data_IF_956752869645
#
_entry.id   IF_956752869645
#
_cell.length_a   1.000
_cell.length_b   1.000
_cell.length_c   1.000
_cell.angle_alpha   90.00
_cell.angle_beta   90.00
_cell.angle_gamma   90.00
#
_symmetry.space_group_name_H-M   'P 1'
#
loop_
_entity.id
_entity.type
_entity.pdbx_description
1 polymer ?
#
# COMPACT_ATOMS: atom_id res chain seq x y z
N UNK A 1 16.30 -6.88 7.74
CA UNK A 1 17.36 -6.82 7.25
C UNK A 1 17.04 -4.95 6.95
N UNK A 2 17.76 -4.15 7.88
CA UNK A 2 17.91 -2.70 7.14
C UNK A 2 19.08 -2.54 5.44
N UNK A 3 17.76 -1.25 5.11
CA UNK A 3 18.38 -0.80 3.98
C UNK A 3 17.69 0.32 3.46
N UNK A 4 18.17 1.47 2.20
CA UNK A 4 17.39 2.94 2.21
C UNK A 4 16.39 2.78 2.28
N UNK A 5 15.12 1.99 2.04
CA UNK A 5 13.88 2.46 1.81
C UNK A 5 13.09 1.72 3.08
N UNK A 6 14.02 1.16 3.91
CA UNK A 6 12.74 1.47 5.81
C UNK A 6 13.85 1.74 6.75
N UNK A 7 15.23 2.24 6.38
CA UNK A 7 16.31 2.91 7.49
C UNK A 7 15.88 3.98 8.64
N UNK A 8 14.59 4.60 7.59
CA UNK A 8 14.02 5.89 8.72
C UNK A 8 12.93 5.00 9.85
N UNK A 9 12.40 4.41 9.60
CA UNK A 9 10.91 3.38 10.14
C UNK A 9 11.97 2.36 11.11
N UNK A 10 12.74 1.88 10.88
CA UNK A 10 13.77 1.05 11.55
C UNK A 10 13.90 1.59 12.80
N UNK A 11 14.86 2.96 12.42
CA UNK A 11 15.66 3.66 13.70
C UNK A 11 14.26 4.24 14.59
N UNK A 12 13.24 5.07 13.72
CA UNK A 12 12.20 4.94 14.50
C UNK A 12 11.56 4.26 15.74
N UNK A 13 11.23 2.78 15.31
CA UNK A 13 10.76 1.74 15.92
C UNK A 13 11.56 1.48 17.15
N UNK A 14 13.09 1.12 16.70
CA UNK A 14 14.08 0.85 18.11
C UNK A 14 13.98 2.20 18.97
N UNK A 15 14.22 3.58 18.39
CA UNK A 15 13.85 4.54 19.49
C UNK A 15 12.08 4.26 20.48
N UNK A 16 11.31 4.17 19.52
CA UNK A 16 9.70 4.12 19.98
C UNK A 16 10.53 2.42 21.32
N UNK A 17 10.99 1.61 20.87
CA UNK A 17 11.21 0.15 21.66
C UNK A 17 11.68 0.77 22.70
N UNK A 18 13.20 1.23 22.80
CA UNK A 18 14.11 1.58 23.66
C UNK A 18 14.21 2.84 24.72
N UNK A 19 13.03 3.52 24.90
CA UNK A 19 12.16 4.40 25.57
C UNK A 19 11.02 4.68 25.16
N UNK A 20 10.11 3.90 25.89
CA UNK A 20 8.54 3.74 25.47
C UNK A 20 7.82 5.16 25.80
N UNK A 21 6.85 5.64 24.73
CA UNK A 21 5.98 6.91 25.56
C UNK A 21 6.99 8.22 25.18
N UNK A 22 8.22 8.15 25.45
CA UNK A 22 9.09 9.45 25.56
C UNK A 22 9.52 10.06 24.24
N UNK A 23 10.15 9.34 23.55
CA UNK A 23 10.86 9.46 21.94
C UNK A 23 9.24 10.34 21.55
N UNK A 24 8.56 9.11 20.96
CA UNK A 24 7.69 9.30 19.65
C UNK A 24 6.47 8.78 20.43
N UNK A 25 5.15 9.38 20.62
CA UNK A 25 3.76 8.84 20.52
C UNK A 25 2.78 9.70 19.94
N UNK A 26 2.04 8.94 19.22
CA UNK A 26 2.09 7.75 18.59
C UNK A 26 2.99 7.51 17.70
N UNK A 27 3.28 6.31 17.06
CA UNK A 27 4.80 6.51 16.21
C UNK A 27 3.65 5.56 14.86
N UNK A 28 3.10 6.19 14.18
CA UNK A 28 2.55 6.00 12.78
C UNK A 28 3.31 5.21 11.53
N UNK A 29 3.53 4.27 11.09
CA UNK A 29 4.32 3.20 10.33
C UNK A 29 2.98 2.88 9.23
N UNK A 30 3.81 3.83 7.79
CA UNK A 30 2.66 3.10 6.28
C UNK A 30 3.52 2.48 5.21
N UNK A 31 2.58 2.11 4.46
CA UNK A 31 3.68 1.16 3.34
C UNK A 31 2.63 0.43 2.69
N UNK A 32 2.79 0.12 1.40
CA UNK A 32 2.20 -0.94 0.54
C UNK A 32 2.22 -2.33 1.35
N UNK A 33 0.94 -3.29 1.32
CA UNK A 33 1.05 -4.60 1.76
C UNK A 33 2.35 -5.41 0.94
N UNK A 34 3.06 -6.39 2.51
CA UNK A 34 4.27 -7.24 2.30
C UNK A 34 5.30 -6.51 2.43
N UNK A 35 5.60 -5.35 2.99
CA UNK A 35 6.37 -4.26 3.01
C UNK A 35 7.24 -4.39 4.58
N UNK A 36 6.79 -5.19 5.11
CA UNK A 36 7.12 -5.52 6.69
C UNK A 36 7.02 -4.65 7.84
N UNK A 37 5.51 -3.99 7.58
CA UNK A 37 4.64 -3.03 8.71
C UNK A 37 4.70 -3.80 10.57
N UNK A 38 4.06 -5.16 10.12
CA UNK A 38 3.43 -6.23 11.26
C UNK A 38 5.09 -7.05 11.62
N UNK A 39 5.67 -7.07 11.03
CA UNK A 39 6.88 -7.38 11.53
C UNK A 39 8.08 -6.26 12.37
N UNK A 40 7.62 -5.49 12.14
CA UNK A 40 8.14 -3.97 12.53
C UNK A 40 7.86 -3.69 14.04
N UNK A 41 6.68 -3.74 14.02
CA UNK A 41 5.62 -3.72 14.90
C UNK A 41 5.68 -4.86 16.13
N UNK A 42 6.03 -6.16 15.51
CA UNK A 42 6.12 -7.64 16.21
C UNK A 42 7.56 -7.21 17.16
N UNK A 43 8.61 -6.82 16.36
CA UNK A 43 9.72 -6.15 16.55
C UNK A 43 9.95 -5.20 18.08
N UNK A 44 9.06 -4.25 17.95
CA UNK A 44 9.03 -3.27 18.96
C UNK A 44 8.24 -4.12 20.02
N UNK A 45 7.64 -4.81 19.79
CA UNK A 45 6.75 -5.43 21.29
C UNK A 45 7.31 -6.53 21.65
N UNK A 46 8.41 -6.94 20.97
CA UNK A 46 9.27 -8.49 21.41
C UNK A 46 10.68 -7.68 22.19
N UNK A 47 10.80 -6.79 21.41
CA UNK A 47 12.28 -5.95 22.26
C UNK A 47 11.67 -5.41 23.93
N UNK A 48 10.55 -4.74 23.62
CA UNK A 48 10.08 -4.68 25.46
C UNK A 48 9.39 -5.17 26.02
N UNK A 49 9.21 -6.60 25.43
CA UNK A 49 8.98 -7.78 26.24
C UNK A 49 10.51 -8.31 27.28
N UNK A 50 11.41 -8.04 26.24
CA UNK A 50 13.08 -8.63 26.56
C UNK A 50 13.71 -7.88 27.58
N UNK A 51 13.57 -6.22 27.23
CA UNK A 51 13.99 -5.39 27.97
C UNK A 51 13.25 -4.76 29.70
N UNK A 52 11.69 -4.78 29.07
CA UNK A 52 11.36 -4.32 30.42
C UNK A 52 10.03 -5.15 31.48
N UNK A 53 10.46 -6.05 32.06
CA UNK A 53 9.86 -6.98 33.21
C UNK A 53 8.40 -6.79 33.19
N UNK A 54 8.37 -5.34 33.85
CA UNK A 54 6.75 -5.43 34.19
C UNK A 54 5.92 -4.26 33.37
N UNK A 55 6.69 -4.27 31.27
CA UNK A 55 5.57 -3.95 30.92
C UNK A 55 4.86 -4.82 30.48
N UNK A 56 3.60 -4.33 30.20
CA UNK A 56 2.38 -5.15 29.19
C UNK A 56 2.03 -4.57 28.01
N UNK A 57 2.78 -5.62 27.16
CA UNK A 57 2.47 -5.25 25.65
C UNK A 57 1.25 -5.90 24.80
N UNK A 58 1.11 -4.94 23.82
CA UNK A 58 -0.47 -5.54 23.63
C UNK A 58 -0.59 -5.35 21.73
N UNK A 59 -0.45 -6.27 21.16
CA UNK A 59 -0.36 -6.40 19.59
C UNK A 59 -2.14 -6.70 19.11
N UNK A 60 -2.45 -5.88 18.75
CA UNK A 60 -3.55 -6.63 18.00
C UNK A 60 -4.12 -5.46 16.40
N UNK A 61 -4.73 -6.75 15.75
CA UNK A 61 -5.00 -6.47 13.83
C UNK A 61 -6.76 -5.84 14.37
N UNK A 62 -6.73 -4.06 13.71
CA UNK A 62 -7.87 -3.37 13.53
C UNK A 62 -9.10 -4.26 13.37
N UNK A 63 -9.20 -5.59 12.60
CA UNK A 63 -10.16 -6.57 12.84
C UNK A 63 -10.14 -7.16 14.02
N UNK A 64 -9.48 -7.94 14.43
CA UNK A 64 -9.26 -8.80 15.34
C UNK A 64 -10.10 -7.45 16.42
N UNK A 65 -9.84 -6.11 17.05
CA UNK A 65 -10.06 -5.64 17.66
C UNK A 65 -11.93 -5.05 17.41
N UNK A 66 -11.88 -4.76 16.26
CA UNK A 66 -13.34 -5.02 15.86
C UNK A 66 -14.27 -5.64 16.56
N UNK A 67 -13.89 -7.30 16.15
CA UNK A 67 -14.51 -8.36 16.27
C UNK A 67 -14.47 -8.74 17.99
N UNK A 68 -13.91 -8.11 18.89
CA UNK A 68 -13.79 -8.39 20.63
C UNK A 68 -15.23 -7.17 20.53
N UNK A 69 -14.86 -6.40 19.75
CA UNK A 69 -15.53 -4.95 20.62
C UNK A 69 -17.06 -5.00 20.07
N UNK A 70 -17.52 -5.89 19.21
CA UNK A 70 -18.86 -6.46 18.62
C UNK A 70 -19.30 -7.37 19.65
N UNK A 71 -18.13 -8.66 20.45
CA UNK A 71 -18.61 -9.65 20.74
C UNK A 71 -18.76 -8.81 22.50
N UNK A 72 -17.65 -7.61 23.10
CA UNK A 72 -18.14 -6.99 24.00
C UNK A 72 -19.53 -6.38 24.36
N UNK A 73 -20.22 -5.63 23.16
CA UNK A 73 -21.10 -5.43 22.87
C UNK A 73 -22.82 -6.22 23.10
N UNK A 74 -22.48 -7.56 22.69
CA UNK A 74 -23.44 -8.67 22.37
C UNK A 74 -23.60 -8.58 23.59
N UNK A 75 -22.26 -8.99 24.69
CA UNK A 75 -21.99 -9.66 25.90
C UNK A 75 -22.44 -8.82 26.76
N UNK A 76 -22.49 -7.84 26.58
CA UNK A 76 -22.62 -6.65 27.68
C UNK A 76 -21.43 -6.90 28.48
N UNK A 77 -19.98 -6.71 28.11
CA UNK A 77 -18.91 -7.08 28.13
C UNK A 77 -17.88 -6.04 28.19
N UNK A 78 -18.46 -4.45 27.88
CA UNK A 78 -17.40 -3.63 27.56
C UNK A 78 -16.35 -3.20 28.26
N UNK A 79 -16.84 -3.18 29.64
CA UNK A 79 -15.71 -2.85 30.86
C UNK A 79 -14.10 -3.71 30.80
N UNK A 80 -14.73 -5.08 30.30
CA UNK A 80 -13.02 -5.92 29.90
C UNK A 80 -12.80 -5.87 28.85
N UNK A 81 -13.33 -5.18 27.65
CA UNK A 81 -12.74 -4.88 26.51
C UNK A 81 -11.87 -3.43 26.68
N UNK A 82 -12.03 -2.70 27.65
CA UNK A 82 -11.68 -1.70 28.09
C UNK A 82 -10.68 -1.81 28.91
N UNK A 83 -10.64 -2.50 30.01
CA UNK A 83 -9.27 -2.96 30.52
C UNK A 83 -8.53 -3.59 29.79
N UNK A 84 -8.88 -4.46 28.93
CA UNK A 84 -7.75 -5.68 27.76
C UNK A 84 -7.00 -4.46 27.50
N UNK A 85 -7.04 -3.22 26.68
CA UNK A 85 -6.58 -2.17 26.05
C UNK A 85 -6.26 -1.64 26.30
N UNK A 86 -6.52 -0.48 28.00
CA UNK A 86 -6.11 0.59 28.12
C UNK A 86 -5.33 0.31 29.78
N UNK A 87 -5.52 -1.54 30.72
CA UNK A 87 -4.20 -1.21 30.89
C UNK A 87 -3.13 -2.04 30.59
N UNK A 88 -2.34 -1.31 29.48
CA UNK A 88 -1.14 -1.63 28.78
C UNK A 88 -0.31 -0.28 29.00
N UNK A 89 1.39 -1.06 28.78
CA UNK A 89 2.37 -0.02 28.56
C UNK A 89 2.46 0.42 26.84
N UNK A 90 2.19 -0.90 26.25
CA UNK A 90 2.41 -0.61 24.77
C UNK A 90 1.34 -0.86 23.90
N UNK A 91 0.74 -0.38 23.25
CA UNK A 91 -0.34 -0.64 22.30
C UNK A 91 0.01 -0.82 20.96
N UNK A 92 0.17 -1.74 20.25
CA UNK A 92 0.42 -2.14 18.64
C UNK A 92 -0.65 -2.40 18.01
N UNK A 93 -0.97 -1.21 17.36
CA UNK A 93 -2.27 -1.37 16.55
C UNK A 93 -2.07 -1.53 14.76
N UNK A 94 -2.06 -2.99 14.25
CA UNK A 94 -1.78 -3.54 12.82
C UNK A 94 -3.18 -2.83 12.28
N UNK A 95 -2.81 -2.07 10.76
CA UNK A 95 -4.02 -2.37 9.64
C UNK A 95 -4.91 -1.14 9.88
N UNK A 96 -4.26 -0.10 10.52
CA UNK A 96 -5.72 1.01 10.80
C UNK A 96 -6.29 1.38 9.82
N UNK A 97 -6.11 1.36 8.64
CA UNK A 97 -6.99 1.37 7.59
C UNK A 97 -8.57 0.67 7.69
N UNK A 98 -8.60 -0.28 8.23
CA UNK A 98 -10.02 -0.91 8.65
C UNK A 98 -10.80 -0.37 9.36
N UNK A 99 -10.73 0.61 10.45
CA UNK A 99 -11.57 1.81 10.48
C UNK A 99 -12.46 2.38 9.73
N UNK A 100 -12.40 2.59 8.55
CA UNK A 100 -12.97 3.30 7.29
C UNK A 100 -14.11 2.70 7.45
N UNK A 101 -15.30 3.21 7.71
CA UNK A 101 -16.64 3.39 7.56
C UNK A 101 -17.14 2.61 9.19
N UNK A 102 -16.61 2.53 9.75
CA UNK A 102 -16.92 1.91 11.04
C UNK A 102 -16.55 3.07 12.54
N UNK A 103 -17.79 4.00 12.22
CA UNK A 103 -17.85 5.29 13.45
C UNK A 103 -18.29 4.47 14.78
N UNK A 104 -18.61 3.12 15.17
CA UNK A 104 -18.73 3.22 16.47
C UNK A 104 -17.13 2.54 16.96
N UNK A 105 -16.63 1.58 16.08
CA UNK A 105 -15.47 1.39 16.69
C UNK A 105 -14.51 2.56 16.75
N UNK A 106 -14.38 3.54 15.44
CA UNK A 106 -13.42 4.71 15.62
C UNK A 106 -13.80 5.72 17.20
N UNK A 107 -15.26 6.00 17.50
CA UNK A 107 -15.37 6.69 19.19
C UNK A 107 -14.26 5.26 19.84
N UNK A 108 -15.09 4.41 20.21
CA UNK A 108 -14.31 3.40 21.21
C UNK A 108 -12.90 3.15 21.43
N UNK A 109 -12.09 3.50 19.67
CA UNK A 109 -10.86 3.66 19.79
C UNK A 109 -10.34 5.09 20.02
N UNK A 110 -10.90 6.31 19.43
CA UNK A 110 -10.87 7.05 20.08
C UNK A 110 -10.84 7.86 21.59
N UNK A 111 -11.48 7.24 22.15
CA UNK A 111 -11.36 7.11 23.78
C UNK A 111 -9.94 5.93 24.15
N UNK A 112 -9.78 5.13 23.86
CA UNK A 112 -8.43 3.89 24.40
C UNK A 112 -7.34 5.22 23.85
N UNK A 113 -7.07 5.35 22.55
CA UNK A 113 -6.19 6.15 22.28
C UNK A 113 -5.89 7.41 23.54
N UNK A 114 -7.07 7.93 23.35
CA UNK A 114 -6.86 9.38 24.51
C UNK A 114 -6.07 8.64 25.74
N UNK A 115 -7.02 7.74 26.42
CA UNK A 115 -6.77 7.23 27.82
C UNK A 115 -5.04 6.59 27.95
N UNK A 116 -4.70 5.58 26.73
CA UNK A 116 -3.18 5.26 26.94
C UNK A 116 -2.39 6.25 26.52
N UNK A 117 -2.64 7.76 25.70
CA UNK A 117 -1.93 8.86 25.35
C UNK A 117 -1.66 9.48 27.00
N UNK A 118 -2.86 10.40 27.19
CA UNK A 118 -3.00 10.71 28.74
C UNK A 118 -2.08 10.06 29.65
N UNK A 119 -2.32 8.79 29.55
CA UNK A 119 -1.42 7.64 31.07
C UNK A 119 -0.02 7.39 30.33
N UNK A 120 0.86 8.58 29.50
CA UNK A 120 2.13 8.05 29.02
C UNK A 120 2.36 6.59 28.36
N UNK A 121 1.29 5.75 27.80
CA UNK A 121 1.49 4.20 27.28
C UNK A 121 1.56 4.68 25.94
N UNK A 122 2.27 3.87 25.25
CA UNK A 122 2.94 3.82 23.96
C UNK A 122 2.22 3.14 23.06
N UNK A 123 1.79 4.17 21.90
CA UNK A 123 0.73 3.56 20.82
C UNK A 123 1.47 3.42 19.58
N UNK A 124 1.62 2.28 18.83
CA UNK A 124 2.41 2.42 17.66
C UNK A 124 0.93 1.35 16.58
N UNK A 125 0.94 2.64 15.05
CA UNK A 125 0.19 2.54 14.19
C UNK A 125 0.80 2.06 13.15
N UNK A 126 0.17 0.83 12.74
CA UNK A 126 0.15 0.51 11.24
C UNK A 126 -0.58 0.36 10.15
N UNK A 127 -0.66 1.19 8.88
CA UNK A 127 -1.30 1.22 8.05
C UNK A 127 -0.70 1.55 6.32
N UNK A 128 -1.79 0.73 5.09
CA UNK A 128 -1.08 -0.01 3.92
C UNK A 128 -1.49 1.97 3.09
N UNK A 129 -1.85 3.56 4.01
CA UNK A 129 -1.88 4.85 3.93
C UNK A 129 -1.93 5.93 4.97
N UNK A 130 -1.21 6.77 4.22
CA UNK A 130 -1.41 7.85 4.76
C UNK A 130 -2.58 8.23 6.01
N UNK A 131 -2.79 8.92 7.00
CA UNK A 131 -3.96 9.13 7.75
C UNK A 131 -5.01 9.75 7.09
N UNK A 132 -4.51 11.00 5.79
CA UNK A 132 -5.80 11.69 5.08
C UNK A 132 -6.12 11.03 4.07
N UNK A 133 -5.14 9.83 3.79
CA UNK A 133 -5.90 9.05 2.95
C UNK A 133 -6.83 7.72 3.15
N UNK A 134 -6.82 7.58 4.05
CA UNK A 134 -8.21 6.47 4.90
C UNK A 134 -9.28 7.25 4.81
N UNK A 135 -10.04 6.57 3.95
CA UNK A 135 -11.49 7.50 3.57
C UNK A 135 -12.40 7.35 4.85
N UNK A 136 -13.47 8.25 5.59
CA UNK A 136 -14.16 8.56 6.56
C UNK A 136 -13.31 8.30 7.60
N UNK A 137 -12.20 7.99 7.94
CA UNK A 137 -11.82 8.24 9.37
C UNK A 137 -11.69 10.15 9.55
N UNK A 138 -12.44 9.84 11.37
CA UNK A 138 -12.27 10.93 11.71
C UNK A 138 -12.09 11.63 11.89
N UNK A 139 -11.90 13.33 11.30
CA UNK A 139 -10.89 14.43 11.49
C UNK A 139 -9.82 14.14 12.99
N UNK A 140 -10.62 13.75 14.43
CA UNK A 140 -10.16 14.16 15.12
C UNK A 140 -9.03 12.94 15.54
N UNK A 141 -9.31 12.12 14.73
CA UNK A 141 -8.31 10.54 14.86
C UNK A 141 -7.31 10.77 13.63
N UNK A 142 -7.32 11.30 12.70
CA UNK A 142 -6.35 12.05 12.06
C UNK A 142 -5.55 13.17 12.44
N UNK A 143 -5.96 13.89 13.42
CA UNK A 143 -5.19 14.77 14.29
C UNK A 143 -4.54 13.87 15.14
N UNK A 144 -5.14 13.13 15.45
CA UNK A 144 -3.81 12.05 16.64
C UNK A 144 -3.03 11.23 16.02
N UNK A 145 -3.80 10.81 14.74
CA UNK A 145 -2.51 10.05 13.93
C UNK A 145 -1.10 10.98 13.71
N UNK A 146 -1.03 12.35 13.35
CA UNK A 146 -0.62 13.34 13.04
C UNK A 146 0.55 13.88 14.08
N UNK A 147 -0.38 13.92 15.10
CA UNK A 147 0.70 14.83 16.30
C UNK A 147 2.15 14.09 16.56
N UNK A 148 2.00 12.82 16.39
CA UNK A 148 3.33 11.74 16.65
C UNK A 148 4.38 11.82 15.31
N UNK A 149 4.91 10.58 15.16
CA UNK A 149 6.16 10.66 14.59
C UNK A 149 5.26 9.29 13.29
N UNK A 150 5.46 10.05 12.37
CA UNK A 150 5.09 9.13 10.94
C UNK A 150 5.94 8.67 10.19
N UNK A 151 6.26 7.79 9.96
CA UNK A 151 7.28 7.37 8.80
C UNK A 151 6.31 6.39 7.82
N UNK A 152 7.25 6.22 6.60
CA UNK A 152 7.02 5.43 5.56
C UNK A 152 8.02 3.86 5.66
N UNK A 153 7.50 2.78 5.24
CA UNK A 153 8.38 1.97 4.49
C UNK A 153 8.57 1.52 3.19
N UNK A 154 9.58 1.55 2.45
CA UNK A 154 8.92 1.55 0.67
C UNK A 154 9.58 0.18 0.09
N UNK A 155 9.53 -0.38 -0.47
CA UNK A 155 10.01 -0.91 -1.50
C UNK A 155 11.19 -1.59 -1.33
N UNK A 156 11.93 -2.61 -1.39
CA UNK A 156 13.57 -2.69 -0.82
C UNK A 156 13.95 -2.64 -2.72
N UNK A 157 15.74 -2.19 -1.97
CA UNK A 157 16.26 -1.77 -3.95
C UNK A 157 16.73 -3.63 -3.68
N UNK A 158 17.51 -3.57 -5.10
CA UNK A 158 17.87 -5.04 -6.03
C UNK A 158 18.49 -5.76 -4.43
N UNK A 159 19.89 -4.63 -3.85
CA UNK A 159 20.79 -5.33 -3.13
C UNK A 159 20.14 -5.74 -1.21
N UNK A 160 19.13 -5.05 -0.75
CA UNK A 160 18.23 -5.45 0.09
C UNK A 160 17.32 -6.30 -0.61
N UNK A 161 16.75 -6.68 -1.16
CA UNK A 161 16.45 -7.83 -1.88
C UNK A 161 17.19 -9.45 -1.93
N UNK A 162 18.09 -9.05 -2.50
CA UNK A 162 19.23 -10.14 -2.13
C UNK A 162 19.35 -10.33 -0.49
N UNK A 163 19.65 -9.14 0.20
CA UNK A 163 19.97 -9.93 1.14
C UNK A 163 19.06 -10.10 2.16
N UNK A 164 17.72 -10.07 1.87
CA UNK A 164 16.60 -10.82 2.57
C UNK A 164 16.59 -12.28 2.15
N UNK A 165 16.60 -12.41 0.81
CA UNK A 165 16.78 -14.03 0.45
C UNK A 165 18.01 -14.72 0.82
N UNK A 166 19.23 -14.33 1.08
CA UNK A 166 20.35 -14.41 1.95
C UNK A 166 19.66 -15.22 3.19
N UNK A 167 19.60 -13.97 4.07
CA UNK A 167 19.02 -14.41 5.11
C UNK A 167 18.11 -15.53 5.67
N UNK A 168 16.59 -15.22 4.50
CA UNK A 168 16.30 -16.11 4.60
C UNK A 168 16.51 -17.68 4.49
N UNK A 169 17.33 -18.33 3.62
CA UNK A 169 17.93 -19.36 3.02
C UNK A 169 18.83 -19.44 4.02
N UNK A 170 19.47 -18.72 4.86
CA UNK A 170 20.55 -19.15 5.63
C UNK A 170 20.39 -19.62 7.15
N UNK A 171 18.83 -18.70 7.38
CA UNK A 171 18.03 -19.17 8.43
C UNK A 171 17.13 -20.14 8.41
N UNK A 172 16.89 -20.88 7.08
CA UNK A 172 16.04 -22.04 6.81
C UNK A 172 16.78 -22.88 6.45
N UNK A 173 18.16 -22.83 6.51
CA UNK A 173 19.41 -24.07 6.15
C UNK A 173 19.43 -24.38 5.08
N UNK A 174 19.03 -23.85 3.96
CA UNK A 174 18.39 -24.53 2.34
C UNK A 174 20.01 -23.34 1.85
N UNK A 175 20.73 -24.18 1.04
CA UNK A 175 21.32 -23.63 0.24
C UNK A 175 20.88 -23.67 -0.79
N UNK A 176 21.02 -22.33 -1.46
CA UNK A 176 19.94 -21.77 -2.97
C UNK A 176 21.95 -21.11 -3.52
N UNK A 177 21.69 -21.37 -5.18
CA UNK A 177 22.67 -20.85 -5.42
C UNK A 177 22.48 -19.11 -5.92
N UNK A 178 23.63 -18.66 -5.74
CA UNK A 178 23.96 -17.40 -5.58
C UNK A 178 23.16 -16.50 -6.91
N UNK A 179 23.19 -17.00 -8.21
CA UNK A 179 22.71 -16.97 -9.72
C UNK A 179 21.09 -16.93 -9.14
N UNK A 180 20.39 -18.08 -8.52
CA UNK A 180 19.18 -18.49 -8.45
C UNK A 180 18.60 -17.33 -7.53
N UNK A 181 19.18 -16.91 -6.51
CA UNK A 181 18.94 -15.60 -5.44
C UNK A 181 18.61 -14.41 -6.20
N UNK A 182 19.77 -14.10 -7.17
CA UNK A 182 19.37 -13.19 -8.17
C UNK A 182 18.65 -12.90 -8.76
N UNK A 183 18.20 -13.78 -9.69
CA UNK A 183 17.32 -14.45 -10.94
C UNK A 183 15.64 -13.68 -10.01
N UNK A 184 15.65 -14.54 -8.84
CA UNK A 184 14.12 -14.03 -7.84
C UNK A 184 14.08 -12.55 -7.51
N UNK A 185 15.16 -11.71 -7.20
CA UNK A 185 15.44 -10.98 -6.26
C UNK A 185 15.17 -9.59 -7.92
N UNK A 186 15.47 -10.11 -8.64
CA UNK A 186 15.73 -8.89 -10.07
C UNK A 186 14.09 -9.17 -10.79
N UNK A 187 13.47 -9.94 -10.48
CA UNK A 187 12.25 -10.37 -11.22
C UNK A 187 10.59 -10.08 -10.22
N UNK A 188 11.17 -10.23 -9.10
CA UNK A 188 9.97 -10.31 -7.78
C UNK A 188 10.25 -8.73 -7.16
N UNK A 189 9.71 -7.20 -7.64
CA UNK A 189 10.20 -6.32 -7.34
C UNK A 189 8.71 -6.05 -6.28
N UNK A 190 7.26 -7.01 -6.54
CA UNK A 190 6.28 -6.33 -6.15
C UNK A 190 6.44 -5.50 -4.39
N UNK A 191 6.98 -7.04 -3.42
CA UNK A 191 6.76 -6.69 -2.40
C UNK A 191 7.57 -7.55 -1.53
N UNK A 192 7.52 -8.09 0.23
CA UNK A 192 8.97 -8.68 0.37
C UNK A 192 8.33 -10.00 0.88
N UNK A 193 6.55 -10.34 0.72
CA UNK A 193 6.30 -11.59 0.81
C UNK A 193 5.83 -12.41 -0.53
N UNK A 194 6.13 -11.57 -1.36
CA UNK A 194 6.18 -11.83 -2.53
C UNK A 194 7.24 -12.94 -3.00
N UNK A 195 8.39 -11.75 -2.30
CA UNK A 195 9.98 -12.27 -2.82
C UNK A 195 10.18 -13.52 -1.94
N UNK A 196 9.85 -13.37 -0.44
CA UNK A 196 9.91 -14.74 0.36
C UNK A 196 9.43 -15.98 0.14
N UNK A 197 7.68 -15.63 -0.90
CA UNK A 197 6.72 -16.87 -1.17
C UNK A 197 7.84 -17.50 -2.51
N UNK A 198 8.25 -16.53 -3.33
CA UNK A 198 9.34 -17.07 -4.43
C UNK A 198 10.27 -18.21 -4.14
N UNK A 199 10.78 -17.20 -2.97
CA UNK A 199 12.05 -18.36 -2.13
C UNK A 199 11.39 -19.79 -2.03
N UNK A 200 10.20 -19.61 -1.26
CA UNK A 200 9.82 -20.78 -0.27
C UNK A 200 9.20 -21.64 -1.27
N UNK A 201 8.34 -21.46 -2.64
CA UNK A 201 7.94 -22.47 -3.51
C UNK A 201 9.14 -23.20 -4.22
N UNK A 202 10.14 -22.50 -4.64
CA UNK A 202 11.49 -23.16 -5.24
C UNK A 202 12.00 -24.09 -4.48
N UNK A 203 12.28 -23.80 -2.97
CA UNK A 203 13.08 -24.52 -2.24
C UNK A 203 12.09 -25.22 -1.68
N UNK A 204 10.66 -25.43 -1.76
CA UNK A 204 10.11 -26.66 -1.20
C UNK A 204 9.78 -27.69 -2.25
N UNK A 205 9.36 -27.29 -4.09
CA UNK A 205 9.62 -28.17 -5.09
C UNK A 205 10.96 -28.46 -5.05
N UNK A 206 12.06 -28.25 -5.08
CA UNK A 206 13.32 -29.15 -4.53
C UNK A 206 13.54 -29.98 -3.72
N UNK A 207 13.27 -30.19 -2.39
CA UNK A 207 13.04 -30.27 -1.71
C UNK A 207 11.81 -31.70 -1.71
N UNK A 208 10.86 -31.72 -2.31
CA UNK A 208 10.12 -32.47 -2.46
C UNK A 208 10.14 -33.22 -3.51
N UNK A 209 10.60 -33.44 -4.63
CA UNK A 209 11.31 -33.65 -5.45
C UNK A 209 12.63 -34.51 -5.71
N UNK A 210 13.41 -33.97 -4.47
CA UNK A 210 14.53 -34.32 -4.46
C UNK A 210 15.50 -33.87 -5.59
N UNK A 211 15.44 -32.62 -6.51
CA UNK A 211 16.31 -32.35 -7.44
C UNK A 211 16.93 -30.91 -7.23
N UNK A 212 18.05 -30.52 -7.34
CA UNK A 212 18.61 -29.83 -7.30
C UNK A 212 18.08 -28.27 -7.63
N UNK A 213 18.54 -27.31 -6.59
CA UNK A 213 17.77 -25.82 -6.72
C UNK A 213 18.90 -25.79 -7.71
N UNK A 214 18.19 -24.86 -9.18
CA UNK A 214 18.77 -24.28 -10.68
C UNK A 214 17.72 -23.16 -10.55
N UNK A 215 18.51 -22.09 -11.45
CA UNK A 215 18.07 -21.19 -11.76
C UNK A 215 16.97 -21.31 -12.70
N UNK A 216 17.25 -22.88 -13.66
CA UNK A 216 16.16 -23.24 -14.87
C UNK A 216 14.84 -23.97 -14.00
N UNK A 217 14.89 -24.18 -13.25
CA UNK A 217 13.84 -24.68 -12.02
C UNK A 217 13.18 -23.83 -11.61
N UNK A 218 13.75 -22.56 -11.12
CA UNK A 218 13.53 -21.04 -10.26
C UNK A 218 12.37 -20.37 -11.82
N UNK A 219 12.72 -20.48 -13.04
CA UNK A 219 11.91 -19.58 -14.18
C UNK A 219 10.65 -21.06 -14.23
N UNK A 220 10.93 -22.15 -13.92
CA UNK A 220 9.77 -22.98 -14.34
C UNK A 220 8.70 -22.89 -13.29
N UNK A 221 9.05 -22.65 -12.08
CA UNK A 221 8.39 -22.80 -10.91
C UNK A 221 7.49 -21.02 -10.39
N UNK A 222 8.15 -20.31 -11.71
CA UNK A 222 7.85 -18.65 -11.12
C UNK A 222 7.14 -18.39 -12.10
N UNK A 223 6.63 -19.57 -13.39
CA UNK A 223 6.71 -18.72 -14.53
C UNK A 223 5.25 -17.75 -14.47
N UNK A 224 4.84 -17.86 -13.55
CA UNK A 224 3.34 -17.54 -13.23
C UNK A 224 3.37 -15.99 -12.83
N UNK A 225 3.90 -15.93 -12.21
CA UNK A 225 4.62 -14.42 -10.96
C UNK A 225 5.30 -13.98 -11.76
N UNK A 226 5.82 -14.60 -12.46
CA UNK A 226 6.78 -13.44 -13.66
C UNK A 226 6.01 -13.25 -15.06
N UNK A 227 4.75 -14.00 -15.49
CA UNK A 227 3.40 -13.24 -16.03
C UNK A 227 3.01 -11.90 -15.30
N UNK A 228 3.11 -11.72 -14.24
CA UNK A 228 2.21 -10.04 -13.65
C UNK A 228 3.46 -9.26 -13.56
N UNK A 229 4.72 -9.74 -13.04
CA UNK A 229 5.94 -8.82 -13.33
C UNK A 229 6.31 -8.11 -14.47
N UNK A 230 5.98 -9.11 -15.56
CA UNK A 230 5.86 -8.00 -16.80
C UNK A 230 4.72 -7.72 -17.28
N UNK A 231 3.65 -6.85 -17.03
CA UNK A 231 2.79 -6.55 -17.72
C UNK A 231 3.88 -5.36 -18.74
N UNK A 232 3.46 -6.13 -20.31
CA UNK A 232 3.98 -5.22 -20.75
C UNK A 232 3.40 -4.07 -20.70
N UNK A 233 4.54 -2.39 -21.33
CA UNK A 233 3.95 -1.20 -21.01
C UNK A 233 2.94 -1.28 -21.85
N UNK A 234 1.87 -0.99 -21.48
CA UNK A 234 0.34 -0.72 -22.39
C UNK A 234 1.02 0.15 -23.74
N UNK A 235 0.48 -0.46 -24.56
CA UNK A 235 0.78 1.03 -26.14
C UNK A 235 -0.27 2.06 -25.98
N UNK A 236 0.09 2.78 -26.56
CA UNK A 236 -0.93 4.05 -26.35
C UNK A 236 -2.14 3.95 -27.29
N UNK A 237 -2.08 2.66 -27.99
CA UNK A 237 -3.36 2.41 -28.54
C UNK A 237 -4.36 1.12 -27.34
N UNK A 238 -3.89 0.38 -26.64
CA UNK A 238 -4.06 -0.54 -25.77
C UNK A 238 -4.83 0.27 -25.03
N UNK A 239 -4.42 1.52 -24.43
CA UNK A 239 -4.34 2.95 -23.21
C UNK A 239 -6.13 3.38 -24.08
N UNK A 240 -5.36 3.77 -25.14
CA UNK A 240 -6.50 4.41 -25.65
C UNK A 240 -7.95 3.70 -25.58
N UNK A 241 -7.92 2.16 -26.04
CA UNK A 241 -9.06 0.99 -25.97
C UNK A 241 -9.74 0.95 -24.78
N UNK A 242 -8.83 0.72 -23.38
CA UNK A 242 -9.40 0.74 -22.25
C UNK A 242 -9.86 2.09 -21.77
N UNK A 243 -9.66 3.27 -22.13
CA UNK A 243 -10.58 3.96 -22.10
C UNK A 243 -11.73 4.64 -22.23
N UNK A 244 -11.84 4.00 -23.63
CA UNK A 244 -13.05 4.05 -24.70
C UNK A 244 -13.75 3.19 -24.05
N UNK A 245 -13.41 2.17 -23.29
CA UNK A 245 -14.33 1.30 -22.69
C UNK A 245 -15.28 1.92 -21.33
N UNK A 246 -13.97 2.43 -20.77
CA UNK A 246 -14.34 2.88 -19.66
C UNK A 246 -15.72 4.11 -19.67
N UNK A 247 -14.79 4.95 -20.99
CA UNK A 247 -16.03 6.06 -21.36
C UNK A 247 -17.10 5.54 -21.99
N UNK A 248 -17.56 4.24 -22.20
CA UNK A 248 -18.80 4.16 -22.82
C UNK A 248 -18.65 4.36 -24.45
N UNK A 249 -17.83 4.80 -25.05
CA UNK A 249 -17.71 4.53 -26.40
C UNK A 249 -16.71 3.50 -26.94
N UNK A 250 -16.77 3.60 -28.37
CA UNK A 250 -15.96 2.74 -29.62
C UNK A 250 -14.84 3.36 -29.57
N UNK A 251 -13.20 3.56 -29.29
CA UNK A 251 -12.33 3.55 -29.73
C UNK A 251 -12.05 4.80 -31.21
N UNK A 252 -12.79 4.41 -32.22
CA UNK A 252 -12.61 4.63 -33.45
C UNK A 252 -14.23 6.15 -33.49
N UNK A 253 -14.93 6.08 -32.43
CA UNK A 253 -15.81 7.46 -31.70
C UNK A 253 -14.79 8.59 -31.34
N UNK A 254 -13.89 8.07 -30.70
CA UNK A 254 -13.22 8.99 -29.83
C UNK A 254 -12.31 9.32 -31.14
N UNK A 255 -11.65 8.83 -31.75
CA UNK A 255 -11.06 9.76 -33.07
C UNK A 255 -11.33 10.11 -34.13
N UNK A 256 -12.76 9.90 -33.92
CA UNK A 256 -13.79 10.24 -35.25
C UNK A 256 -14.23 11.66 -35.43
N UNK A 257 -14.49 12.21 -36.35
CA UNK A 257 -14.68 13.97 -36.40
C UNK A 257 -16.26 13.95 -35.79
N UNK A 258 -17.48 13.55 -35.47
CA UNK A 258 -18.23 13.74 -34.65
C UNK A 258 -18.41 14.73 -33.78
N UNK A 259 -19.09 15.55 -33.45
CA UNK A 259 -19.29 16.84 -32.31
C UNK A 259 -20.45 16.11 -31.49
N UNK A 260 -20.86 15.53 -31.50
CA UNK A 260 -22.17 15.38 -30.15
C UNK A 260 -21.83 15.84 -28.63
N UNK A 261 -22.21 16.55 -28.15
CA UNK A 261 -21.91 17.12 -27.24
C UNK A 261 -21.12 15.81 -25.74
N UNK A 262 -21.75 14.73 -25.52
CA UNK A 262 -21.38 13.93 -25.17
C UNK A 262 -20.01 13.06 -25.83
N UNK A 263 -19.88 13.00 -26.39
CA UNK A 263 -18.90 12.35 -27.28
C UNK A 263 -17.68 13.27 -27.17
N UNK A 264 -17.92 14.78 -27.56
CA UNK A 264 -16.86 15.55 -27.41
C UNK A 264 -16.06 15.83 -26.29
N UNK A 265 -17.15 15.94 -24.95
CA UNK A 265 -16.66 16.13 -23.31
C UNK A 265 -15.61 14.23 -23.43
N UNK A 266 -16.14 13.50 -23.77
CA UNK A 266 -14.99 12.22 -22.95
C UNK A 266 -13.89 11.74 -23.69
N UNK A 267 -13.76 12.79 -25.27
CA UNK A 267 -12.95 12.43 -25.83
C UNK A 267 -11.87 13.44 -25.56
N UNK A 268 -12.54 15.08 -24.97
CA UNK A 268 -11.53 16.12 -24.11
C UNK A 268 -10.97 15.16 -22.52
N UNK A 269 -11.83 14.78 -22.30
CA UNK A 269 -11.44 14.23 -20.85
C UNK A 269 -10.46 12.66 -21.12
N UNK A 270 -10.40 12.27 -22.54
CA UNK A 270 -9.47 11.07 -22.49
C UNK A 270 -8.09 11.73 -23.05
N UNK A 271 -8.34 13.28 -24.20
CA UNK A 271 -7.28 13.63 -23.94
C UNK A 271 -6.49 14.45 -22.51
N UNK A 272 -7.03 14.90 -21.66
CA UNK A 272 -6.79 15.53 -20.50
C UNK A 272 -5.74 14.00 -20.05
N UNK A 273 -6.53 12.92 -19.46
CA UNK A 273 -6.06 11.57 -18.99
C UNK A 273 -4.90 11.34 -19.46
N UNK A 274 -4.48 11.37 -20.83
CA UNK A 274 -3.64 10.55 -21.85
C UNK A 274 -2.04 11.49 -21.25
N UNK A 275 -2.67 13.29 -21.19
CA UNK A 275 -1.15 13.79 -20.62
C UNK A 275 -1.07 13.69 -19.63
N UNK A 276 -1.63 13.90 -18.60
CA UNK A 276 -1.28 13.33 -17.03
C UNK A 276 -0.73 11.54 -17.00
N UNK A 277 -1.21 10.82 -18.15
CA UNK A 277 -0.96 9.77 -17.42
C UNK A 277 0.65 9.10 -18.87
N UNK A 278 0.90 9.98 -19.34
CA UNK A 278 2.01 9.81 -20.38
C UNK A 278 2.66 10.85 -20.53
N UNK A 279 4.15 10.55 -21.28
CA UNK A 279 5.03 11.23 -21.32
C UNK A 279 4.93 11.91 -23.11
N UNK A 280 3.79 11.43 -23.53
CA UNK A 280 3.26 12.35 -24.94
C UNK A 280 3.39 13.61 -25.09
N UNK A 281 3.98 14.26 -26.18
CA UNK A 281 4.09 15.81 -25.98
C UNK A 281 2.15 15.42 -27.40
N UNK A 282 2.09 16.85 -26.81
CA UNK A 282 0.67 16.98 -28.16
C UNK A 282 0.37 16.69 -29.10
N UNK A 283 1.39 17.23 -29.83
CA UNK A 283 1.31 16.46 -31.72
C UNK A 283 1.00 14.74 -31.60
N UNK A 284 1.79 14.11 -30.61
CA UNK A 284 1.67 12.71 -30.39
C UNK A 284 0.12 12.47 -29.69
N UNK A 285 -0.02 12.98 -28.82
CA UNK A 285 -1.54 12.67 -28.39
C UNK A 285 -2.38 13.09 -30.08
N UNK A 286 -2.70 14.13 -30.42
CA UNK A 286 -3.21 14.37 -31.55
C UNK A 286 -2.83 13.31 -33.20
N UNK A 287 -2.14 13.03 -32.72
CA UNK A 287 -1.74 11.69 -33.61
C UNK A 287 -2.74 10.27 -33.50
N UNK A 288 -3.04 10.13 -32.34
CA UNK A 288 -3.49 8.78 -31.51
C UNK A 288 -5.02 9.34 -31.64
N UNK A 289 -5.23 10.44 -31.49
CA UNK A 289 -6.70 10.74 -31.52
C UNK A 289 -7.34 11.29 -33.07
N UNK A 290 -6.67 10.45 -33.76
CA UNK A 290 -7.21 10.91 -35.33
C UNK A 290 -6.53 11.78 -36.14
N UNK A 291 -5.10 12.23 -35.88
CA UNK A 291 -4.42 13.07 -36.84
C UNK A 291 -5.48 14.59 -36.61
N UNK A 292 -5.74 14.82 -34.95
CA UNK A 292 -5.98 16.40 -35.08
C UNK A 292 -4.80 17.07 -35.13
N UNK A 293 -5.62 18.77 -35.10
CA UNK A 293 -4.47 19.65 -34.91
C UNK A 293 -3.67 19.30 -32.97
N UNK A 294 -3.23 19.46 -32.67
CA UNK A 294 -2.08 19.56 -31.64
C UNK A 294 -2.79 20.92 -30.65
N UNK A 295 -3.19 21.81 -31.32
CA UNK A 295 -3.82 23.01 -30.55
C UNK A 295 -5.27 22.99 -30.16
N UNK A 296 -6.39 21.44 -30.42
CA UNK A 296 -7.33 20.88 -30.10
C UNK A 296 -7.19 20.31 -28.74
N UNK A 297 -5.66 19.85 -28.77
CA UNK A 297 -5.50 18.62 -27.65
C UNK A 297 -5.13 19.57 -26.50
N UNK A 298 -4.50 20.72 -26.61
CA UNK A 298 -3.73 21.82 -25.34
C UNK A 298 -5.82 22.46 -24.99
N UNK A 299 -6.54 22.63 -26.05
CA UNK A 299 -7.56 23.25 -25.54
C UNK A 299 -8.22 22.00 -24.60
N UNK A 300 -8.69 21.16 -25.13
CA UNK A 300 -8.95 20.14 -24.28
C UNK A 300 -8.12 19.92 -23.50
N UNK A 301 -7.15 19.85 -22.78
CA UNK A 301 -6.30 19.73 -21.42
C UNK A 301 -7.51 20.85 -20.76
N UNK A 302 -6.48 22.06 -21.17
CA UNK A 302 -6.91 23.24 -20.26
C UNK A 302 -8.34 23.44 -20.11
N UNK A 303 -9.71 22.82 -20.84
CA UNK A 303 -10.96 23.43 -20.61
C UNK A 303 -11.28 22.02 -19.50
N UNK A 304 -10.46 20.77 -19.59
CA UNK A 304 -11.01 19.94 -18.57
C UNK A 304 -10.09 20.18 -17.10
N UNK A 305 -8.98 20.54 -17.12
CA UNK A 305 -8.51 21.32 -15.78
C UNK A 305 -9.01 22.26 -15.28
N UNK A 306 -9.60 23.01 -15.58
CA UNK A 306 -10.73 23.86 -15.23
C UNK A 306 -11.83 23.60 -15.04
N UNK A 307 -12.73 22.22 -15.98
CA UNK A 307 -14.05 22.24 -15.66
C UNK A 307 -13.69 21.34 -13.91
N UNK A 308 -12.75 20.74 -13.51
CA UNK A 308 -12.61 19.80 -12.65
C UNK A 308 -12.62 20.60 -11.90
N UNK A 309 -12.23 22.18 -11.47
CA UNK A 309 -12.13 23.09 -10.68
C UNK A 309 -13.99 23.59 -10.14
N UNK A 310 -15.26 23.20 -11.48
CA UNK A 310 -15.88 23.84 -11.69
C UNK A 310 -17.13 23.05 -11.08
N UNK A 311 -16.82 21.77 -12.01
CA UNK A 311 -18.02 20.75 -12.11
C UNK A 311 -17.45 19.33 -11.26
N UNK A 312 -18.35 19.48 -10.37
CA UNK A 312 -18.14 17.93 -9.80
C UNK A 312 -18.04 16.67 -10.19
N UNK A 313 -19.27 16.43 -10.98
CA UNK A 313 -19.26 15.34 -12.51
C UNK A 313 -18.29 15.49 -13.21
N UNK A 314 -17.58 16.03 -13.52
CA UNK A 314 -16.24 16.13 -14.36
C UNK A 314 -14.76 15.56 -13.55
N UNK A 315 -14.93 16.11 -12.26
CA UNK A 315 -13.98 15.68 -11.67
C UNK A 315 -13.75 14.11 -10.97
N UNK A 316 -15.15 14.08 -11.14
CA UNK A 316 -15.73 12.30 -10.57
C UNK A 316 -15.46 11.23 -11.83
N UNK A 317 -15.56 11.87 -12.89
CA UNK A 317 -15.25 11.63 -13.89
C UNK A 317 -13.95 11.10 -14.63
N UNK A 318 -12.81 12.03 -14.01
CA UNK A 318 -11.22 12.02 -14.44
C UNK A 318 -10.98 11.15 -13.48
N UNK A 319 -11.36 11.40 -12.14
CA UNK A 319 -10.72 10.88 -10.64
C UNK A 319 -11.11 8.93 -11.03
N UNK A 320 -12.20 8.49 -11.22
CA UNK A 320 -12.48 7.33 -11.63
C UNK A 320 -11.56 6.35 -12.67
N UNK A 321 -11.74 7.51 -14.18
CA UNK A 321 -10.81 6.92 -15.14
C UNK A 321 -9.24 7.21 -14.97
N UNK A 322 -8.36 8.17 -13.93
CA UNK A 322 -7.40 7.58 -13.71
C UNK A 322 -7.03 6.98 -12.64
N UNK A 323 -8.18 6.40 -11.70
CA UNK A 323 -8.15 5.17 -10.98
C UNK A 323 -7.88 3.76 -11.59
N UNK A 324 -9.17 3.58 -12.45
CA UNK A 324 -9.08 2.42 -12.80
C UNK A 324 -7.76 2.04 -13.90
N UNK A 325 -7.21 2.96 -14.91
CA UNK A 325 -6.36 2.89 -15.46
C UNK A 325 -4.66 2.68 -14.61
N UNK A 326 -4.84 3.16 -13.24
CA UNK A 326 -3.55 2.88 -12.59
C UNK A 326 -3.48 1.67 -11.59
N UNK A 327 -4.60 0.80 -11.82
CA UNK A 327 -4.94 -0.69 -11.41
C UNK A 327 -4.68 -1.31 -12.20
#
# INVERSE_FOLDING_TARGET
MKGASNQFALAAAQRVAETPARSYNPLFVYGSAGLGKTHLLHAIGHYVESHYQHHVVRYVSTESFMNEFVDAIRSNSMAGLRRRYREVDVLLIDDVQFLEGREGLQEEFFHTFNALHGANKQIVLSSDRMPDAIPTLEERLRGRFKWGLITDIQPPDLETRLAILRNKSERDRVEVPAETLEFIASNITSNIRELEGALIRVTAYASLNGVPITTDLAKSQLSDLLSDSVAKPRTDMELLVEMADILGYEVDALRGKSRQRPLVTARQIAMYVFRELTDLSYPSIARLFGGRDHTTVIHAVEKIQRQMGERKQIYEQVTDLLQRLKS
#
